data_IF_943073241688
#
_entry.id   IF_943073241688
#
_cell.length_a   1.000
_cell.length_b   1.000
_cell.length_c   1.000
_cell.angle_alpha   90.00
_cell.angle_beta   90.00
_cell.angle_gamma   90.00
#
_symmetry.space_group_name_H-M   'P 1'
#
loop_
_entity.id
_entity.type
_entity.pdbx_description
1 polymer ?
#
# COMPACT_ATOMS: atom_id res chain seq x y z
N UNK A 1 -6.46 -2.79 11.95
CA UNK A 1 -5.37 -4.08 11.27
C UNK A 1 -4.46 -4.41 12.43
N UNK A 2 -4.65 -6.02 12.16
CA UNK A 2 -3.48 -6.63 13.49
C UNK A 2 -2.01 -6.68 13.39
N UNK A 3 -1.63 -6.51 14.30
CA UNK A 3 0.01 -6.63 14.43
C UNK A 3 1.15 -7.73 13.40
N UNK A 4 0.36 -8.41 14.25
CA UNK A 4 0.99 -9.67 13.55
C UNK A 4 0.61 -9.98 11.95
N UNK A 5 -0.08 -9.01 11.33
CA UNK A 5 -0.30 -9.32 9.86
C UNK A 5 0.92 -8.36 9.39
N UNK A 6 1.45 -7.81 10.16
CA UNK A 6 2.70 -6.88 9.54
C UNK A 6 4.80 -7.87 9.12
N UNK A 7 4.21 -8.77 10.56
CA UNK A 7 5.26 -9.76 10.33
C UNK A 7 5.50 -10.52 9.12
N UNK A 8 4.29 -10.81 8.84
CA UNK A 8 4.43 -11.95 7.04
C UNK A 8 5.31 -10.87 5.90
N UNK A 9 5.93 -11.18 5.14
CA UNK A 9 6.74 -10.19 4.17
C UNK A 9 5.68 -10.38 3.21
N UNK A 10 4.83 -11.05 2.70
CA UNK A 10 3.76 -11.00 1.83
C UNK A 10 2.46 -9.44 1.52
N UNK A 11 2.16 -9.26 1.20
CA UNK A 11 0.48 -7.97 1.32
C UNK A 11 0.02 -8.54 0.34
N UNK A 12 -1.45 -8.35 0.71
CA UNK A 12 -2.87 -8.83 -0.22
C UNK A 12 -2.42 -7.61 -1.07
N UNK A 13 -2.82 -8.15 -2.38
CA UNK A 13 -3.36 -7.02 -3.57
C UNK A 13 -4.89 -7.64 -3.72
N UNK A 14 -5.23 -6.57 -4.97
CA UNK A 14 -7.26 -6.60 -5.03
C UNK A 14 -7.01 -6.80 -6.19
N UNK A 15 -8.07 -7.06 -6.85
CA UNK A 15 -9.29 -7.15 -8.00
C UNK A 15 -10.51 -6.45 -7.30
N UNK A 16 -10.99 -5.21 -8.35
CA UNK A 16 -12.37 -4.54 -7.94
C UNK A 16 -13.26 -5.17 -8.32
N UNK A 17 -14.88 -4.86 -8.00
CA UNK A 17 -15.43 -5.40 -7.94
C UNK A 17 -16.90 -4.49 -8.08
N UNK A 18 -17.34 -4.70 -9.26
CA UNK A 18 -18.44 -3.96 -9.49
C UNK A 18 -20.11 -4.88 -8.95
N UNK A 19 -20.77 -4.30 -8.47
CA UNK A 19 -22.30 -4.70 -7.57
C UNK A 19 -23.59 -4.47 -8.88
N UNK A 20 -24.05 -5.02 -8.51
CA UNK A 20 -25.70 -4.54 -9.63
C UNK A 20 -26.38 -3.49 -9.55
N UNK A 21 -25.88 -2.68 -8.05
CA UNK A 21 -26.51 -1.30 -8.12
C UNK A 21 -25.58 -0.33 -8.80
N UNK A 22 -24.31 -0.76 -9.53
CA UNK A 22 -23.37 0.13 -10.03
C UNK A 22 -22.27 0.61 -9.01
N UNK A 23 -22.30 -0.04 -7.84
CA UNK A 23 -20.96 0.92 -6.77
C UNK A 23 -20.41 -0.35 -7.39
N UNK A 24 -19.36 0.46 -6.83
CA UNK A 24 -17.62 -0.59 -7.24
C UNK A 24 -17.10 -0.01 -6.06
N UNK A 25 -16.59 -1.86 -5.58
CA UNK A 25 -15.90 -1.73 -4.06
C UNK A 25 -14.40 -2.25 -4.37
N UNK A 26 -13.54 -1.30 -4.54
CA UNK A 26 -11.78 -1.44 -4.89
C UNK A 26 -11.49 -1.55 -3.08
N UNK A 27 -11.07 -2.78 -2.45
CA UNK A 27 -10.74 -3.24 -1.23
C UNK A 27 -9.24 -2.38 -0.61
N UNK A 28 -8.79 -1.85 0.44
CA UNK A 28 -7.96 -1.72 0.52
C UNK A 28 -6.77 -2.98 1.07
N UNK A 29 -5.45 -2.30 0.51
CA UNK A 29 -4.25 -3.05 0.67
C UNK A 29 -3.76 -3.52 1.79
N UNK A 30 -3.12 -2.40 2.25
CA UNK A 30 -2.51 -1.94 3.87
C UNK A 30 -2.22 -0.57 4.24
N UNK A 31 -2.54 -0.48 5.30
CA UNK A 31 -2.27 0.75 6.48
C UNK A 31 -0.99 0.36 6.54
N UNK A 32 -0.29 2.05 6.57
CA UNK A 32 1.26 2.24 6.90
C UNK A 32 0.80 2.95 8.14
N UNK A 33 0.99 1.81 9.11
CA UNK A 33 0.44 1.70 10.70
C UNK A 33 1.68 3.29 11.30
N UNK A 34 1.00 4.06 12.30
CA UNK A 34 2.07 5.31 13.33
C UNK A 34 2.72 3.96 14.09
N UNK A 35 3.60 4.51 13.97
CA UNK A 35 5.08 4.54 15.22
C UNK A 35 4.98 4.43 16.60
N UNK A 36 3.84 4.62 17.19
CA UNK A 36 3.76 4.88 18.26
C UNK A 36 3.31 4.52 19.40
N UNK A 37 3.80 3.56 20.73
CA UNK A 37 3.51 2.56 21.59
C UNK A 37 4.26 1.07 21.02
N UNK A 38 3.57 -0.14 21.14
CA UNK A 38 3.54 -1.27 20.61
C UNK A 38 3.61 -1.47 19.22
N UNK A 39 3.24 -0.55 18.65
CA UNK A 39 3.41 -0.49 16.98
C UNK A 39 4.66 -0.61 16.36
N UNK A 40 5.68 0.03 17.31
CA UNK A 40 7.53 0.04 16.87
C UNK A 40 7.84 -1.16 17.01
N UNK A 41 7.35 -2.48 17.37
CA UNK A 41 7.39 -3.87 17.03
C UNK A 41 7.95 -3.99 15.43
N UNK A 42 6.89 -3.27 14.74
CA UNK A 42 7.04 -3.37 13.82
C UNK A 42 8.13 -2.37 13.28
N UNK A 43 9.14 -2.74 12.91
CA UNK A 43 10.52 -2.05 12.19
C UNK A 43 10.18 -1.47 11.18
N UNK A 44 10.88 -0.59 10.40
CA UNK A 44 10.88 0.23 9.10
C UNK A 44 11.11 -0.55 8.21
N UNK A 45 12.35 -1.87 8.48
CA UNK A 45 12.67 -2.37 7.04
C UNK A 45 11.55 -3.44 7.04
N UNK A 46 10.80 -4.02 7.88
CA UNK A 46 9.63 -4.95 8.09
C UNK A 46 8.23 -4.21 7.19
N UNK A 47 7.75 -3.20 7.70
CA UNK A 47 6.80 -1.78 6.87
C UNK A 47 7.83 -2.01 5.39
N UNK A 48 8.89 -1.28 4.94
CA UNK A 48 9.63 -1.60 3.77
C UNK A 48 9.45 -2.98 3.07
N UNK A 49 9.79 -3.51 3.27
CA UNK A 49 9.37 -5.33 2.99
C UNK A 49 8.23 -5.42 2.12
N UNK A 50 7.41 -5.18 3.55
CA UNK A 50 5.85 -5.90 3.10
C UNK A 50 5.13 -4.60 1.69
N UNK A 51 5.49 -3.36 2.37
CA UNK A 51 4.73 -2.33 1.00
C UNK A 51 5.37 -3.06 -0.46
N UNK A 52 6.94 -2.88 -0.34
CA UNK A 52 7.68 -3.44 -1.62
C UNK A 52 6.92 -4.85 -2.00
N UNK A 53 6.69 -5.92 -1.36
CA UNK A 53 6.20 -6.56 -1.71
C UNK A 53 4.91 -6.66 -2.18
N UNK A 54 3.90 -6.11 -1.73
CA UNK A 54 2.45 -5.31 -2.33
C UNK A 54 2.63 -5.46 -3.99
N UNK A 55 3.95 -3.74 -3.69
CA UNK A 55 3.49 -3.57 -5.08
C UNK A 55 4.04 -4.18 -5.83
N UNK A 56 5.33 -5.32 -6.07
CA UNK A 56 5.68 -6.12 -6.77
C UNK A 56 4.59 -7.05 -7.20
N UNK A 57 3.54 -7.18 -6.40
CA UNK A 57 2.71 -8.49 -6.62
C UNK A 57 1.28 -7.72 -7.29
N UNK A 58 1.24 -6.51 -7.44
CA UNK A 58 0.13 -5.95 -8.16
C UNK A 58 0.96 -5.89 -9.13
N UNK A 59 2.32 -5.34 -9.92
CA UNK A 59 2.96 -5.65 -10.98
C UNK A 59 2.60 -6.63 -11.69
N UNK A 60 2.84 -7.92 -10.93
CA UNK A 60 3.19 -9.37 -11.84
C UNK A 60 1.98 -9.48 -11.69
N UNK A 61 1.00 -9.06 -11.31
CA UNK A 61 -0.14 -10.42 -11.21
C UNK A 61 -1.09 -9.36 -12.00
N UNK A 62 -1.12 -7.93 -12.08
CA UNK A 62 -2.00 -7.22 -12.62
C UNK A 62 -3.43 -6.75 -12.00
N UNK A 63 -2.68 -7.00 -10.59
CA UNK A 63 -3.94 -5.94 -9.92
C UNK A 63 -3.62 -4.95 -9.09
N UNK A 64 -4.45 -4.33 -8.02
CA UNK A 64 -4.58 -3.53 -7.15
C UNK A 64 -3.35 -3.22 -5.86
N UNK A 65 -2.72 -2.54 -5.70
CA UNK A 65 -2.02 -2.51 -4.41
C UNK A 65 -2.36 -1.38 -3.80
N UNK A 66 -3.18 -0.83 -2.87
CA UNK A 66 -3.78 0.50 -2.36
C UNK A 66 -3.24 0.59 -0.92
N UNK A 67 -1.88 1.19 -0.80
CA UNK A 67 -1.37 1.66 0.55
C UNK A 67 -2.30 2.81 1.24
N UNK A 68 -2.72 3.11 2.31
CA UNK A 68 -3.14 3.76 3.09
C UNK A 68 -2.90 4.50 3.70
N UNK A 69 -3.04 5.38 4.44
CA UNK A 69 -2.90 6.20 6.01
C UNK A 69 -3.40 7.64 6.22
N UNK A 70 -3.27 7.92 7.22
CA UNK A 70 -3.73 8.84 7.80
C UNK A 70 -2.87 9.80 8.53
N UNK A 71 -2.65 11.19 8.12
CA UNK A 71 -1.38 12.12 8.75
C UNK A 71 -1.35 11.82 9.71
N UNK A 72 -1.93 11.74 11.00
CA UNK A 72 -1.76 11.06 12.25
C UNK A 72 -0.32 9.79 12.32
N UNK A 73 -0.34 9.23 11.16
CA UNK A 73 0.12 8.06 11.38
C UNK A 73 1.98 8.56 10.98
N UNK A 74 2.01 9.78 10.44
CA UNK A 74 3.48 10.49 10.58
C UNK A 74 3.76 11.31 11.33
N UNK A 75 2.38 10.95 12.84
CA UNK A 75 2.99 12.27 13.96
C UNK A 75 4.05 11.69 14.90
N UNK A 76 4.76 10.50 14.83
CA UNK A 76 5.97 9.84 15.62
C UNK A 76 6.91 8.98 14.62
N UNK A 77 7.31 9.36 15.44
CA UNK A 77 9.50 8.87 14.56
C UNK A 77 8.79 9.23 12.68
N UNK A 78 8.76 10.65 12.99
CA UNK A 78 8.16 11.06 11.73
C UNK A 78 9.21 11.23 10.02
N UNK A 79 10.58 11.65 10.41
CA UNK A 79 11.40 11.28 9.35
C UNK A 79 11.79 9.80 9.13
N UNK A 80 11.52 8.83 10.35
CA UNK A 80 11.49 7.59 9.94
C UNK A 80 10.42 7.24 8.97
N UNK A 81 9.11 7.53 9.24
CA UNK A 81 7.55 7.64 8.47
C UNK A 81 7.79 8.23 7.01
N UNK A 82 8.70 9.19 6.64
CA UNK A 82 8.56 9.78 5.53
C UNK A 82 9.41 9.08 4.80
N UNK A 83 10.58 8.52 5.42
CA UNK A 83 11.29 7.43 4.85
C UNK A 83 10.93 6.13 4.06
N UNK A 84 10.18 6.02 5.12
CA UNK A 84 9.44 4.37 4.35
C UNK A 84 8.04 4.89 3.63
N UNK A 85 8.22 5.79 3.44
CA UNK A 85 6.78 6.53 2.14
C UNK A 85 7.73 6.77 1.04
N UNK A 86 8.90 7.21 0.99
CA UNK A 86 9.62 7.41 0.54
C UNK A 86 10.33 6.93 -0.32
N UNK A 87 11.02 5.62 0.42
CA UNK A 87 11.35 4.16 -0.49
C UNK A 87 10.18 3.86 -1.44
N UNK A 88 8.81 3.48 -0.55
CA UNK A 88 7.61 3.24 -1.61
C UNK A 88 7.55 4.17 -2.81
N UNK A 89 7.69 5.45 -2.72
CA UNK A 89 7.46 6.14 -3.64
C UNK A 89 8.26 5.78 -4.94
N UNK A 90 9.45 5.74 -4.71
CA UNK A 90 10.86 5.23 -5.47
C UNK A 90 10.55 4.05 -6.19
N UNK A 91 10.59 3.30 -5.46
CA UNK A 91 10.36 1.64 -6.26
C UNK A 91 9.12 2.21 -7.09
N UNK A 92 7.71 3.08 -6.97
CA UNK A 92 6.48 3.22 -7.70
C UNK A 92 6.64 4.04 -8.84
N UNK A 93 7.66 4.45 -8.61
CA UNK A 93 8.27 5.81 -9.71
C UNK A 93 9.52 4.92 -10.99
N UNK A 94 9.93 4.60 -10.45
CA UNK A 94 10.72 3.15 -11.10
C UNK A 94 10.01 2.41 -12.36
N UNK A 95 8.85 1.98 -11.67
CA UNK A 95 8.25 0.87 -12.29
C UNK A 95 7.36 1.52 -12.95
N UNK A 96 6.70 2.36 -12.67
CA UNK A 96 6.04 3.45 -13.69
C UNK A 96 6.88 3.97 -14.19
N UNK A 97 7.94 4.45 -14.34
CA UNK A 97 8.88 5.12 -15.27
C UNK A 97 9.69 3.50 -16.68
N UNK A 98 9.45 2.68 -15.78
CA UNK A 98 9.14 1.35 -17.05
C UNK A 98 7.80 0.58 -17.54
N UNK A 99 6.98 1.00 -17.55
CA UNK A 99 5.68 1.00 -18.17
C UNK A 99 5.27 -0.42 -17.25
N UNK A 100 6.05 -0.90 -16.28
CA UNK A 100 5.44 -1.79 -15.24
C UNK A 100 4.36 -1.57 -14.48
N UNK A 101 3.59 -0.30 -14.07
CA UNK A 101 2.78 -0.11 -12.89
C UNK A 101 2.24 1.24 -13.69
N UNK A 102 0.26 1.27 -13.46
CA UNK A 102 -0.07 2.71 -13.66
C UNK A 102 -0.32 2.98 -12.24
N UNK A 103 -0.39 4.36 -11.59
CA UNK A 103 -0.94 4.77 -10.66
C UNK A 103 -2.24 5.54 -11.12
N UNK A 104 -3.38 5.50 -10.27
CA UNK A 104 -4.58 5.68 -10.47
C UNK A 104 -5.34 6.01 -9.30
N UNK A 105 -6.51 7.30 -9.83
CA UNK A 105 -7.34 7.62 -8.34
C UNK A 105 -8.20 6.59 -8.27
N UNK A 106 -9.16 5.96 -7.26
CA UNK A 106 -10.34 4.91 -7.16
C UNK A 106 -11.37 5.51 -8.13
N UNK A 107 -11.64 7.03 -8.29
CA UNK A 107 -12.01 7.12 -9.58
C UNK A 107 -11.73 6.82 -10.62
N UNK A 108 -10.71 6.66 -11.27
CA UNK A 108 -10.32 6.00 -12.68
C UNK A 108 -10.60 4.58 -13.03
N UNK A 109 -9.89 4.41 -11.82
CA UNK A 109 -10.42 2.92 -11.44
C UNK A 109 -12.07 1.96 -11.52
N UNK A 110 -12.69 3.03 -10.80
CA UNK A 110 -14.29 2.85 -10.86
C UNK A 110 -14.55 2.83 -12.35
N UNK A 111 -14.39 3.82 -13.31
CA UNK A 111 -14.81 3.70 -14.51
C UNK A 111 -14.33 3.33 -15.52
N UNK A 112 -12.94 2.07 -15.25
CA UNK A 112 -12.90 1.49 -16.11
C UNK A 112 -13.07 -0.02 -15.93
N UNK A 113 -14.10 -0.16 -14.99
CA UNK A 113 -14.55 -1.71 -14.59
C UNK A 113 -16.36 -1.53 -14.32
#
# INVERSE_FOLDING_TARGET
ARLFDYIIPSCRTVVPTRHESGLVNIPDSLLLLGRNGLRKIITPNMMKRKIRSGIKQAAERQEIFHLWFHPSNFSYDTEIQLEILEDSLKLVGSLRQNDKLEVQTMQQIATRI
#
